data_IF_457980561909
#
_entry.id   IF_457980561909
#
_cell.length_a   1.000
_cell.length_b   1.000
_cell.length_c   1.000
_cell.angle_alpha   90.00
_cell.angle_beta   90.00
_cell.angle_gamma   90.00
#
_symmetry.space_group_name_H-M   'P 1'
#
loop_
_entity.id
_entity.type
_entity.pdbx_description
1 polymer ?
#
# COMPACT_ATOMS: atom_id res chain seq x y z
N UNK A 1 13.62 11.12 4.47
CA UNK A 1 13.49 9.67 3.78
C UNK A 1 12.54 9.78 3.27
N UNK A 2 12.11 9.12 2.20
CA UNK A 2 11.44 8.79 1.18
C UNK A 2 10.85 7.78 1.22
N UNK A 3 9.56 7.22 1.29
CA UNK A 3 8.84 6.16 1.57
C UNK A 3 8.51 5.49 -0.23
N UNK A 4 8.60 4.67 -0.32
CA UNK A 4 7.34 3.83 -1.61
C UNK A 4 6.50 2.75 -1.35
N UNK A 5 5.90 2.43 -1.81
CA UNK A 5 4.87 1.29 -1.02
C UNK A 5 3.36 1.27 -2.78
N UNK A 6 3.99 -0.20 -2.74
CA UNK A 6 2.64 -0.79 -3.66
C UNK A 6 1.69 -1.80 -2.73
N UNK A 7 0.24 -2.19 -3.02
CA UNK A 7 -0.61 -3.02 -2.21
C UNK A 7 0.15 -3.21 -0.62
N UNK A 8 0.22 -3.99 -0.37
CA UNK A 8 0.46 -3.88 1.50
C UNK A 8 1.38 -2.50 1.41
N UNK A 9 2.52 -2.59 0.79
CA UNK A 9 3.29 -1.77 1.07
C UNK A 9 3.11 -0.10 0.98
N UNK A 10 1.80 0.18 0.36
CA UNK A 10 1.17 1.28 0.79
C UNK A 10 0.86 1.29 1.79
N UNK A 11 0.49 0.86 2.85
CA UNK A 11 -0.19 0.84 3.76
C UNK A 11 1.06 1.20 4.85
N UNK A 12 2.17 -0.06 4.83
CA UNK A 12 3.31 0.11 5.87
C UNK A 12 3.97 1.94 5.19
N UNK A 13 3.38 2.34 4.13
CA UNK A 13 4.73 3.75 3.93
C UNK A 13 3.78 4.22 4.62
N UNK A 14 2.23 4.46 4.41
CA UNK A 14 1.58 5.00 5.51
C UNK A 14 1.70 5.50 7.28
N UNK A 15 2.07 4.04 7.62
CA UNK A 15 2.36 3.82 8.98
C UNK A 15 4.02 4.15 9.22
N UNK A 16 4.77 3.90 8.37
CA UNK A 16 6.08 4.38 8.63
C UNK A 16 6.04 5.86 8.52
N UNK A 17 5.52 6.77 8.16
CA UNK A 17 5.04 8.28 7.72
C UNK A 17 4.63 8.78 8.99
N UNK A 18 4.01 8.25 9.96
CA UNK A 18 3.74 8.44 11.36
C UNK A 18 4.75 9.16 12.21
N UNK A 19 4.46 10.32 12.40
CA UNK A 19 5.59 10.82 13.68
C UNK A 19 4.87 11.13 15.17
N UNK A 20 4.03 10.24 15.31
CA UNK A 20 3.21 9.84 16.52
C UNK A 20 4.24 8.70 17.41
N UNK A 21 4.09 8.11 18.53
CA UNK A 21 4.53 6.75 19.30
C UNK A 21 3.39 5.97 18.46
N UNK A 22 3.87 4.78 17.64
CA UNK A 22 2.92 3.88 17.34
C UNK A 22 2.80 2.55 17.83
N UNK A 23 2.92 2.86 18.92
CA UNK A 23 2.32 1.53 19.80
C UNK A 23 0.35 1.38 20.30
N UNK A 24 0.20 2.24 19.68
CA UNK A 24 -1.44 1.94 19.59
C UNK A 24 -2.03 1.81 18.33
N UNK A 25 -1.59 2.63 17.46
CA UNK A 25 -1.98 2.02 15.48
C UNK A 25 -1.70 0.80 15.72
N UNK A 26 -0.29 0.48 15.77
CA UNK A 26 0.20 -0.90 15.58
C UNK A 26 -0.69 -2.03 16.59
N UNK A 27 -1.00 -1.88 17.74
CA UNK A 27 -1.98 -2.88 18.62
C UNK A 27 -3.34 -2.88 17.92
N UNK A 28 -3.96 -1.77 17.42
CA UNK A 28 -4.78 -1.79 16.67
C UNK A 28 -4.80 -3.07 15.49
N UNK A 29 -4.55 -2.19 14.31
CA UNK A 29 -4.09 -2.97 13.94
C UNK A 29 -4.30 -4.65 13.79
N UNK A 30 -3.26 -4.73 14.83
CA UNK A 30 -3.02 -6.60 15.31
C UNK A 30 -4.07 -7.38 15.80
N UNK A 31 -5.19 -6.65 16.49
CA UNK A 31 -6.47 -6.53 17.05
C UNK A 31 -7.29 -7.16 16.00
N UNK A 32 -6.85 -7.02 15.08
CA UNK A 32 -8.00 -6.92 13.41
C UNK A 32 -8.09 -8.37 13.22
N UNK A 33 -8.82 -9.16 13.34
CA UNK A 33 -8.72 -10.49 12.80
C UNK A 33 -9.63 -10.63 11.47
N UNK A 34 -9.11 -11.28 10.77
CA UNK A 34 -9.62 -11.61 9.55
C UNK A 34 -11.27 -12.48 9.61
N UNK A 35 -11.95 -13.15 10.17
CA UNK A 35 -12.81 -13.79 10.53
C UNK A 35 -13.95 -13.64 10.74
N UNK A 36 -13.27 -11.72 11.23
CA UNK A 36 -14.46 -10.85 11.88
C UNK A 36 -15.08 -9.71 10.93
N UNK A 37 -14.27 -10.27 9.63
CA UNK A 37 -14.79 -9.24 8.48
C UNK A 37 -15.51 -10.03 7.18
N UNK A 38 -16.16 -9.78 6.21
CA UNK A 38 -15.77 -10.62 4.62
C UNK A 38 -14.96 -10.73 4.12
N UNK A 39 -14.42 -9.88 3.92
CA UNK A 39 -13.70 -9.23 2.67
C UNK A 39 -12.55 -8.78 3.45
N UNK A 40 -11.14 -8.33 2.64
CA UNK A 40 -10.33 -7.62 3.07
C UNK A 40 -10.85 -5.94 2.58
N UNK A 41 -11.47 -5.62 2.14
CA UNK A 41 -12.40 -4.25 2.01
C UNK A 41 -12.47 -3.60 3.38
N UNK A 42 -13.47 -4.74 3.86
CA UNK A 42 -14.07 -4.28 5.30
C UNK A 42 -12.70 -3.81 6.25
N UNK A 43 -11.30 -4.99 6.54
CA UNK A 43 -10.55 -4.36 6.94
C UNK A 43 -9.70 -3.43 6.73
N UNK A 44 -9.71 -2.97 5.67
CA UNK A 44 -8.57 -1.49 5.10
C UNK A 44 -9.79 -0.77 5.46
N UNK A 45 -11.26 -0.71 5.66
CA UNK A 45 -12.22 0.61 5.90
C UNK A 45 -11.71 0.32 7.38
N UNK A 46 -12.09 -0.45 8.22
CA UNK A 46 -11.80 -0.38 9.58
C UNK A 46 -10.75 0.48 10.14
N UNK A 47 -9.61 -0.22 9.34
CA UNK A 47 -8.28 0.33 9.54
C UNK A 47 -8.01 2.23 9.57
N UNK A 48 -8.62 2.59 7.96
CA UNK A 48 -9.06 3.76 7.51
C UNK A 48 -9.85 4.58 8.19
N UNK A 49 -11.02 4.04 9.01
CA UNK A 49 -12.10 4.95 10.26
C UNK A 49 -11.47 4.90 11.64
N UNK A 50 -10.40 4.11 11.77
CA UNK A 50 -9.89 3.97 12.95
C UNK A 50 -8.80 5.28 13.05
N UNK A 51 -7.86 5.25 12.10
CA UNK A 51 -6.75 6.43 11.53
C UNK A 51 -7.58 7.87 11.92
N UNK A 52 -8.59 7.64 10.90
CA UNK A 52 -8.87 9.31 10.89
C UNK A 52 -10.53 9.80 11.70
N UNK A 53 -10.10 8.57 12.95
CA UNK A 53 -11.01 8.98 14.41
C UNK A 53 -9.99 9.88 15.48
N UNK A 54 -8.23 9.15 15.30
CA UNK A 54 -7.11 9.67 16.15
C UNK A 54 -6.24 10.62 15.89
N UNK A 55 -6.07 10.41 14.29
CA UNK A 55 -4.73 11.17 13.69
C UNK A 55 -5.55 12.63 12.62
N UNK A 56 -4.70 13.30 12.25
CA UNK A 56 -4.83 13.98 11.83
C UNK A 56 -3.67 14.28 10.46
N UNK A 57 -3.66 14.60 9.66
CA UNK A 57 -2.46 14.81 8.71
C UNK A 57 -1.41 15.90 9.18
N UNK A 58 -1.40 16.39 10.09
CA UNK A 58 -0.20 16.64 10.68
C UNK A 58 0.31 15.69 11.55
N UNK A 59 0.02 14.67 11.71
CA UNK A 59 0.25 13.65 12.84
C UNK A 59 1.35 12.37 11.22
N UNK A 60 1.64 13.11 10.14
CA UNK A 60 1.95 11.79 9.13
C UNK A 60 2.92 12.82 7.98
N UNK A 61 4.55 12.28 7.77
CA UNK A 61 5.01 12.99 7.09
C UNK A 61 4.42 12.63 5.72
N UNK A 62 2.92 13.17 4.91
CA UNK A 62 2.43 12.63 4.06
C UNK A 62 3.34 13.18 2.39
N UNK A 63 4.01 14.17 2.76
CA UNK A 63 4.93 14.47 1.74
C UNK A 63 6.03 13.29 0.91
N UNK A 64 6.68 12.55 2.03
CA UNK A 64 7.56 11.86 1.71
C UNK A 64 6.51 9.99 1.29
N UNK A 65 5.29 10.20 1.09
CA UNK A 65 4.98 9.05 0.79
C UNK A 65 4.77 9.46 -0.75
N UNK A 66 5.22 7.96 -1.17
CA UNK A 66 4.92 7.51 -2.91
C UNK A 66 4.03 6.41 -2.99
N UNK A 67 3.30 6.43 -3.79
CA UNK A 67 2.32 5.34 -3.75
C UNK A 67 2.22 4.76 -5.32
N UNK A 68 2.78 3.27 -5.58
CA UNK A 68 2.26 2.84 -6.77
C UNK A 68 1.09 2.36 -7.03
N UNK A 69 0.01 2.64 -8.22
CA UNK A 69 -1.00 1.72 -8.23
C UNK A 69 -0.96 1.50 -10.05
N UNK A 70 -1.69 0.67 -9.67
CA UNK A 70 -1.98 -0.07 -11.83
C UNK A 70 -3.52 0.55 -11.82
N UNK A 71 -3.46 1.47 -12.89
CA UNK A 71 -4.46 2.18 -13.39
C UNK A 71 -4.82 2.01 -14.74
N UNK A 72 -6.12 1.90 -15.07
CA UNK A 72 -6.73 1.62 -16.52
C UNK A 72 -6.99 2.77 -16.96
N UNK A 73 -6.08 3.68 -18.10
CA UNK A 73 -6.03 4.49 -18.62
C UNK A 73 -5.94 4.42 -20.26
N UNK A 74 -6.37 5.13 -21.07
CA UNK A 74 -5.89 4.81 -22.29
C UNK A 74 -6.05 3.83 -23.25
N UNK A 75 -7.42 2.59 -22.69
CA UNK A 75 -7.05 1.72 -23.31
C UNK A 75 -6.11 0.83 -22.94
N UNK A 76 -5.00 0.59 -21.82
CA UNK A 76 -4.18 -0.14 -21.74
C UNK A 76 -4.07 0.21 -19.30
N UNK A 77 -3.67 -0.98 -18.90
CA UNK A 77 -2.75 -0.87 -17.74
C UNK A 77 -1.54 0.05 -17.93
N UNK A 78 -1.37 0.92 -16.89
CA UNK A 78 0.11 1.80 -16.63
C UNK A 78 0.37 1.58 -14.98
N UNK A 79 1.46 1.87 -14.56
CA UNK A 79 1.39 2.03 -13.45
C UNK A 79 1.53 3.75 -13.08
N UNK A 80 1.36 4.11 -12.02
CA UNK A 80 0.94 5.34 -11.60
C UNK A 80 1.29 5.66 -10.19
N UNK A 81 2.01 6.47 -10.31
CA UNK A 81 2.81 6.91 -8.54
C UNK A 81 2.09 8.29 -8.16
N UNK A 82 1.47 8.10 -7.03
CA UNK A 82 0.38 9.40 -6.97
C UNK A 82 1.46 9.55 -5.28
N UNK A 83 2.07 11.05 -5.07
CA UNK A 83 2.61 11.43 -4.02
C UNK A 83 2.05 12.75 -3.81
N UNK A 84 2.59 13.90 -2.64
CA UNK A 84 2.38 14.81 -2.36
C UNK A 84 0.92 15.57 -1.95
N UNK A 85 0.57 14.25 -1.15
CA UNK A 85 -0.32 13.98 -0.34
C UNK A 85 -0.74 15.01 0.37
N UNK A 86 -2.04 16.10 0.87
CA UNK A 86 -2.21 16.93 1.63
C UNK A 86 -3.24 16.69 2.39
N UNK A 87 -3.81 15.34 2.59
CA UNK A 87 -5.27 14.87 3.44
C UNK A 87 -4.61 13.56 3.92
N UNK A 88 -5.11 13.13 5.07
CA UNK A 88 -4.69 11.65 5.48
C UNK A 88 -5.72 10.89 4.85
N UNK A 89 -7.06 11.21 4.47
CA UNK A 89 -8.29 10.81 3.72
C UNK A 89 -7.37 10.56 2.14
N UNK A 90 -7.21 11.00 1.71
CA UNK A 90 -6.40 11.28 0.11
C UNK A 90 -5.44 9.92 0.29
N UNK A 91 -4.49 9.68 1.23
CA UNK A 91 -3.03 8.83 0.91
C UNK A 91 -4.11 7.41 1.53
N UNK A 92 -5.09 7.67 2.13
CA UNK A 92 -5.85 6.29 2.45
C UNK A 92 -6.54 5.50 1.15
N UNK A 93 -7.24 6.20 0.74
CA UNK A 93 -8.19 6.19 -0.78
C UNK A 93 -7.14 5.79 -1.70
N UNK A 94 -5.76 6.50 -1.76
CA UNK A 94 -4.84 5.62 -2.70
C UNK A 94 -4.07 4.24 -2.06
N UNK A 95 -4.00 4.14 -0.86
CA UNK A 95 -3.78 2.82 -0.44
C UNK A 95 -4.92 2.01 -0.85
N UNK A 96 -6.22 2.41 -0.49
CA UNK A 96 -7.01 1.09 -0.81
C UNK A 96 -6.84 0.70 -2.97
N UNK A 97 -6.83 1.40 -2.93
CA UNK A 97 -6.49 1.80 -4.75
C UNK A 97 -5.67 0.38 -4.99
N UNK A 98 -4.13 0.83 -4.37
CA UNK A 98 -2.99 0.22 -4.53
C UNK A 98 -2.87 -1.41 -4.18
N UNK A 99 -3.60 -1.39 -3.14
CA UNK A 99 -4.19 -3.13 -2.12
C UNK A 99 -5.61 -3.88 -3.00
N UNK A 100 -6.07 -3.57 -4.03
CA UNK A 100 -7.43 -3.58 -4.89
C UNK A 100 -6.95 -4.52 -5.64
N UNK A 101 -7.05 -5.80 -5.29
CA UNK A 101 -6.73 -7.23 -6.02
C UNK A 101 -8.39 -7.61 -6.50
N UNK A 102 -8.66 -6.99 -8.00
CA UNK A 102 -9.89 -7.64 -8.60
C UNK A 102 -10.61 -8.95 -7.70
N UNK A 103 -11.70 -8.68 -7.49
CA UNK A 103 -12.85 -9.98 -6.94
C UNK A 103 -12.13 -10.67 -5.89
N UNK A 104 -11.18 -10.30 -5.27
CA UNK A 104 -10.42 -10.64 -4.15
C UNK A 104 -10.69 -9.89 -2.53
N UNK A 105 -10.18 -8.70 -3.02
CA UNK A 105 -10.29 -7.58 -1.91
C UNK A 105 -11.64 -7.25 -1.74
N UNK A 106 -12.74 -7.38 -2.95
CA UNK A 106 -14.27 -7.48 -3.18
C UNK A 106 -14.87 -7.84 -3.96
N UNK A 107 -15.78 -7.76 -3.82
CA UNK A 107 -16.40 -7.99 -5.72
C UNK A 107 -16.01 -7.61 -6.46
N UNK A 108 -15.83 -5.96 -6.24
CA UNK A 108 -15.23 -5.20 -7.67
C UNK A 108 -14.56 -5.71 -8.10
N UNK A 109 -14.47 -5.10 -9.66
CA UNK A 109 -13.52 -5.50 -10.62
C UNK A 109 -11.95 -4.46 -9.97
N UNK A 110 -12.32 -3.57 -9.93
CA UNK A 110 -11.64 -2.27 -9.56
C UNK A 110 -12.24 -1.20 -8.46
N UNK A 111 -10.63 -0.54 -8.09
CA UNK A 111 -11.09 0.62 -7.13
C UNK A 111 -11.37 1.32 -7.93
N UNK A 112 -12.14 2.90 -7.45
CA UNK A 112 -12.25 3.94 -8.15
C UNK A 112 -11.32 5.18 -7.57
N UNK A 113 -10.06 5.37 -7.76
CA UNK A 113 -9.25 6.14 -7.13
C UNK A 113 -9.37 7.59 -8.02
N UNK A 114 -9.86 9.16 -7.14
CA UNK A 114 -9.60 10.20 -8.45
C UNK A 114 -9.96 10.25 -10.08
N UNK A 115 -11.53 9.30 -9.98
CA UNK A 115 -11.97 8.98 -10.75
C UNK A 115 -10.98 8.11 -12.24
N UNK A 116 -10.00 6.93 -11.79
CA UNK A 116 -9.87 6.45 -12.80
C UNK A 116 -9.87 5.06 -11.89
N UNK A 117 -10.17 4.00 -12.77
CA UNK A 117 -10.50 2.53 -12.28
C UNK A 117 -8.95 1.82 -12.07
N UNK A 118 -8.91 1.68 -10.68
CA UNK A 118 -7.41 1.41 -10.24
C UNK A 118 -7.39 -0.34 -9.67
N UNK A 119 -6.29 -0.89 -9.89
CA UNK A 119 -6.12 -1.91 -9.30
C UNK A 119 -4.80 -2.23 -8.22
N UNK A 120 -4.61 -3.36 -7.71
CA UNK A 120 -3.21 -3.34 -7.01
C UNK A 120 -2.15 -2.61 -7.72
N UNK A 121 -1.28 -1.99 -6.90
CA UNK A 121 0.16 -1.84 -7.93
C UNK A 121 1.56 -2.96 -7.83
N UNK A 122 1.33 -3.84 -7.43
CA UNK A 122 2.05 -4.84 -7.79
C UNK A 122 1.59 -5.34 -8.95
N UNK A 123 0.37 -5.71 -9.61
CA UNK A 123 -0.40 -6.31 -10.58
C UNK A 123 0.18 -5.99 -11.77
N UNK A 124 1.19 -4.97 -12.60
CA UNK A 124 1.62 -4.86 -13.66
C UNK A 124 3.24 -4.73 -13.36
N UNK A 125 3.68 -5.34 -14.27
CA UNK A 125 5.21 -5.63 -14.26
C UNK A 125 6.31 -4.49 -15.36
N UNK A 126 5.43 -2.93 -15.13
CA UNK A 126 6.64 -2.50 -15.78
C UNK A 126 7.42 -2.09 -15.02
N UNK A 127 8.98 -2.38 -15.80
CA UNK A 127 10.08 -1.68 -15.71
C UNK A 127 9.70 -0.37 -14.40
N UNK A 128 10.33 -0.45 -13.06
CA UNK A 128 9.99 0.37 -11.92
C UNK A 128 10.15 1.98 -12.42
N UNK A 129 9.10 2.99 -12.21
CA UNK A 129 8.92 4.10 -12.59
C UNK A 129 9.86 4.95 -11.40
N UNK A 130 10.51 3.76 -10.61
CA UNK A 130 11.39 4.62 -9.08
C UNK A 130 12.51 5.01 -9.90
N UNK A 131 12.78 6.26 -10.32
CA UNK A 131 14.37 6.59 -10.77
C UNK A 131 15.64 6.71 -9.47
N UNK A 132 15.53 6.16 -8.59
CA UNK A 132 16.00 5.97 -7.09
C UNK A 132 16.48 5.29 -6.88
N UNK A 133 18.24 4.57 -6.47
CA UNK A 133 18.38 3.46 -6.08
C UNK A 133 17.42 3.70 -4.25
N UNK A 134 16.83 2.52 -4.14
CA UNK A 134 16.12 2.63 -2.70
C UNK A 134 17.92 2.57 -1.77
N UNK A 135 17.70 2.40 -0.58
CA UNK A 135 18.63 2.43 0.59
C UNK A 135 18.44 0.72 1.64
N UNK A 136 16.76 0.84 1.15
CA UNK A 136 16.00 -0.73 1.71
C UNK A 136 14.65 -1.28 1.22
N UNK A 137 14.80 -2.54 0.56
CA UNK A 137 13.67 -2.61 -0.08
C UNK A 137 13.35 -3.67 0.86
N UNK A 138 11.62 -4.03 1.16
CA UNK A 138 11.05 -5.07 1.70
C UNK A 138 10.16 -5.38 0.43
N UNK A 139 10.10 -6.85 0.36
CA UNK A 139 9.41 -7.66 -0.70
C UNK A 139 8.90 -8.57 0.13
N UNK A 140 7.76 -8.63 -0.44
CA UNK A 140 7.00 -10.37 -0.54
C UNK A 140 7.21 -11.18 -1.86
N UNK A 141 7.42 -12.20 -1.86
CA UNK A 141 7.91 -13.34 -3.05
C UNK A 141 6.90 -13.86 -3.22
N UNK A 142 5.07 -13.02 -3.45
CA UNK A 142 4.38 -13.63 -3.58
C UNK A 142 3.81 -14.00 -5.17
N UNK A 143 4.52 -13.32 -6.19
CA UNK A 143 4.49 -13.36 -7.40
C UNK A 143 5.98 -13.18 -8.16
N UNK A 144 7.01 -14.05 -7.49
CA UNK A 144 8.03 -14.43 -8.14
C UNK A 144 8.50 -13.38 -8.98
N UNK A 145 8.54 -12.18 -8.65
CA UNK A 145 9.47 -10.78 -8.99
C UNK A 145 10.75 -10.82 -8.17
N UNK A 146 11.57 -11.58 -8.96
CA UNK A 146 13.34 -11.22 -8.18
C UNK A 146 13.40 -9.97 -8.08
N UNK A 147 14.03 -8.87 -7.37
CA UNK A 147 14.92 -7.87 -7.42
C UNK A 147 16.22 -8.19 -8.12
N UNK A 148 17.05 -7.63 -9.16
CA UNK A 148 18.44 -7.69 -9.29
C UNK A 148 19.22 -7.32 -7.88
N UNK A 149 19.83 -8.05 -7.05
CA UNK A 149 20.95 -7.87 -5.81
C UNK A 149 21.80 -6.33 -6.57
N UNK A 150 22.06 -6.24 -7.44
CA UNK A 150 22.92 -5.10 -8.04
C UNK A 150 22.21 -4.03 -8.22
N UNK A 151 20.95 -4.02 -7.56
CA UNK A 151 20.01 -2.74 -8.16
C UNK A 151 19.87 -1.79 -6.50
N UNK A 152 20.57 -2.87 -5.19
CA UNK A 152 19.16 -2.44 -4.21
C UNK A 152 20.97 -2.64 -2.90
N UNK A 153 21.10 -1.50 -2.32
CA UNK A 153 22.36 -1.60 -1.02
C UNK A 153 21.83 -2.27 -0.17
N UNK A 154 20.51 -2.54 -0.12
CA UNK A 154 19.77 -3.66 1.13
C UNK A 154 18.73 -4.56 0.72
N UNK A 155 18.24 -5.37 0.28
CA UNK A 155 17.22 -6.72 0.00
C UNK A 155 16.93 -7.15 1.97
N UNK A 156 15.65 -6.94 1.97
CA UNK A 156 14.89 -7.98 2.77
C UNK A 156 13.69 -8.73 1.91
N UNK A 157 14.00 -9.45 1.54
CA UNK A 157 13.30 -10.64 1.02
C UNK A 157 12.94 -11.64 2.01
N UNK A 158 10.80 -11.05 2.46
CA UNK A 158 10.13 -11.88 3.12
C UNK A 158 9.60 -13.14 2.45
N UNK A 159 10.46 -14.01 1.93
CA UNK A 159 10.58 -15.67 1.95
C UNK A 159 9.89 -16.56 2.61
N UNK A 160 7.99 -16.61 2.17
CA UNK A 160 7.15 -17.23 3.05
C UNK A 160 6.39 -16.83 4.46
N UNK A 161 5.52 -15.56 3.76
CA UNK A 161 4.79 -15.06 5.23
C UNK A 161 3.55 -16.37 4.91
N UNK A 162 3.88 -16.97 6.20
CA UNK A 162 3.29 -18.44 5.94
C UNK A 162 1.32 -17.90 6.02
N UNK A 163 0.90 -18.27 4.56
CA UNK A 163 -0.71 -17.51 5.06
C UNK A 163 -1.47 -18.56 6.08
N UNK A 164 -0.96 -19.06 7.20
CA UNK A 164 -1.84 -19.97 8.02
C UNK A 164 -2.08 -18.94 9.29
N UNK A 165 -1.81 -17.44 8.95
CA UNK A 165 -2.53 -16.40 10.10
C UNK A 165 -2.86 -15.45 9.35
N UNK A 166 -3.05 -15.43 8.28
CA UNK A 166 -4.10 -14.75 7.59
C UNK A 166 -6.00 -15.32 7.76
#
# INVERSE_FOLDING_TARGET
TLFYGASAGSWNSLYLSNNRPNDELFTFIKSLKSKDFENMYQIELAMRNEILKKYTENDFHLHHINICVSVFSDFRFKKQIYSGFESLEDVMNCCMASSHIPYITNKSCYYKYKNIPSIDGGFYNDPHPIQVIPDLIIESDMWGTEFDPKDVTNAINIKKLNIQYL
#
